data_IF_863277337478
#
_entry.id   IF_863277337478
#
_cell.length_a   1.000
_cell.length_b   1.000
_cell.length_c   1.000
_cell.angle_alpha   90.00
_cell.angle_beta   90.00
_cell.angle_gamma   90.00
#
_symmetry.space_group_name_H-M   'P 1'
#
loop_
_entity.id
_entity.type
_entity.pdbx_description
1 polymer ?
#
# COMPACT_ATOMS: atom_id res chain seq x y z
N UNK A 1 -2.84 -24.78 32.77
CA UNK A 1 -2.50 -23.88 32.08
C UNK A 1 -1.02 -24.16 30.94
N UNK A 2 -0.63 -25.06 30.90
CA UNK A 2 0.46 -25.58 30.04
C UNK A 2 0.49 -25.50 28.37
N UNK A 3 -1.03 -25.25 27.54
CA UNK A 3 -1.17 -25.25 26.71
C UNK A 3 -0.90 -23.76 25.17
N UNK A 4 -0.34 -23.14 26.47
CA UNK A 4 -0.67 -21.58 25.49
C UNK A 4 1.20 -21.63 25.04
N UNK A 5 2.34 -21.69 25.60
CA UNK A 5 3.36 -21.86 25.78
C UNK A 5 4.35 -22.17 24.47
N UNK A 6 3.65 -23.03 23.80
CA UNK A 6 3.91 -24.14 22.65
C UNK A 6 3.47 -23.63 21.90
N UNK A 7 2.57 -23.62 21.50
CA UNK A 7 2.04 -22.89 20.15
C UNK A 7 2.60 -21.23 20.01
N UNK A 8 3.55 -20.45 21.07
CA UNK A 8 3.42 -18.78 20.44
C UNK A 8 5.46 -19.31 20.42
N UNK A 9 6.11 -20.47 20.62
CA UNK A 9 7.11 -20.80 20.21
C UNK A 9 6.96 -21.22 19.30
N UNK A 10 5.94 -21.95 18.79
CA UNK A 10 6.27 -22.56 17.16
C UNK A 10 5.87 -21.02 16.18
N UNK A 11 4.97 -20.84 16.54
CA UNK A 11 4.74 -19.62 15.86
C UNK A 11 5.63 -18.64 15.44
N UNK A 12 6.79 -18.85 16.63
CA UNK A 12 8.18 -17.47 16.40
C UNK A 12 8.88 -18.28 15.29
N UNK A 13 8.74 -19.45 15.72
CA UNK A 13 10.02 -20.48 14.92
C UNK A 13 9.50 -20.18 13.28
N UNK A 14 8.27 -20.41 12.75
CA UNK A 14 7.66 -20.15 11.35
C UNK A 14 8.11 -19.04 11.20
N UNK A 15 7.83 -17.84 11.43
CA UNK A 15 8.28 -16.60 11.21
C UNK A 15 9.47 -16.48 11.04
N UNK A 16 9.98 -16.74 11.83
CA UNK A 16 11.88 -16.45 11.90
C UNK A 16 12.48 -17.40 10.40
N UNK A 17 11.91 -18.53 10.38
CA UNK A 17 12.40 -19.02 8.93
C UNK A 17 11.90 -18.48 7.84
N UNK A 18 10.62 -18.33 7.74
CA UNK A 18 10.10 -17.32 6.53
C UNK A 18 11.15 -16.18 6.52
N UNK A 19 11.30 -15.42 7.46
CA UNK A 19 12.12 -14.33 7.11
C UNK A 19 13.47 -14.10 7.00
N UNK A 20 13.63 -15.75 7.23
CA UNK A 20 15.50 -16.20 7.28
C UNK A 20 15.82 -16.59 5.48
N UNK A 21 14.70 -16.85 5.13
CA UNK A 21 14.36 -17.37 3.73
C UNK A 21 14.56 -16.01 2.92
N UNK A 22 13.80 -14.86 3.07
CA UNK A 22 13.49 -13.81 2.68
C UNK A 22 14.56 -13.01 2.73
N UNK A 23 15.23 -12.68 3.92
CA UNK A 23 16.78 -11.89 3.34
C UNK A 23 16.38 -10.29 4.05
N UNK A 24 17.74 -9.62 4.23
CA UNK A 24 16.93 -8.27 4.64
C UNK A 24 16.42 -7.49 3.64
N UNK A 25 15.43 -6.71 3.46
CA UNK A 25 14.99 -5.94 2.44
C UNK A 25 15.46 -4.90 2.29
N UNK A 26 16.43 -3.96 3.48
CA UNK A 26 16.84 -3.32 3.07
C UNK A 26 18.19 -3.55 2.08
N UNK A 27 18.44 -4.30 1.91
CA UNK A 27 20.25 -5.06 1.11
C UNK A 27 19.41 -5.28 0.17
N UNK A 28 18.52 -5.35 -0.24
CA UNK A 28 17.85 -5.89 -1.58
C UNK A 28 17.89 -4.72 -2.80
N UNK A 29 18.38 -5.46 -3.93
CA UNK A 29 18.31 -4.48 -4.80
C UNK A 29 17.32 -4.24 -5.41
N UNK A 30 17.60 -2.52 -5.91
CA UNK A 30 16.90 -1.67 -6.05
C UNK A 30 15.19 -2.09 -7.29
N UNK A 31 15.59 -3.02 -7.97
CA UNK A 31 14.27 -3.68 -8.43
C UNK A 31 13.86 -4.59 -7.90
N UNK A 32 14.33 -5.96 -6.46
CA UNK A 32 14.07 -6.55 -5.98
C UNK A 32 12.60 -5.44 -4.80
N UNK A 33 13.46 -4.64 -4.20
CA UNK A 33 12.18 -3.27 -3.36
C UNK A 33 11.26 -3.23 -4.58
N UNK A 34 11.60 -2.85 -5.70
CA UNK A 34 10.31 -2.27 -6.62
C UNK A 34 9.19 -3.88 -7.42
N UNK A 35 9.90 -4.66 -7.05
CA UNK A 35 8.85 -5.98 -7.26
C UNK A 35 8.29 -6.18 -6.04
N UNK A 36 8.71 -6.20 -5.01
CA UNK A 36 7.80 -6.32 -3.90
C UNK A 36 6.67 -5.23 -3.72
N UNK A 37 6.81 -4.25 -3.81
CA UNK A 37 5.62 -3.18 -4.46
C UNK A 37 4.84 -3.18 -5.07
N UNK A 38 5.54 -4.15 -6.27
CA UNK A 38 4.48 -4.37 -7.24
C UNK A 38 3.93 -5.37 -6.92
N UNK A 39 4.12 -6.69 -5.99
CA UNK A 39 3.50 -7.42 -6.15
C UNK A 39 2.58 -7.28 -4.76
N UNK A 40 3.42 -7.06 -3.84
CA UNK A 40 2.19 -6.49 -2.90
C UNK A 40 0.69 -6.19 -3.12
N UNK A 41 1.48 -4.47 -4.21
CA UNK A 41 0.25 -3.87 -4.74
C UNK A 41 -1.20 -4.77 -5.84
N UNK A 42 -0.32 -5.33 -6.47
CA UNK A 42 -0.87 -6.17 -6.99
C UNK A 42 -2.04 -7.42 -6.47
N UNK A 43 -1.64 -7.47 -5.26
CA UNK A 43 -2.51 -8.28 -4.54
C UNK A 43 -3.86 -7.49 -4.15
N UNK A 44 -3.22 -6.58 -3.11
CA UNK A 44 -4.63 -5.59 -3.10
C UNK A 44 -5.29 -4.54 -4.11
N UNK A 45 -4.69 -4.75 -5.25
CA UNK A 45 -5.58 -3.71 -6.31
C UNK A 45 -6.67 -4.95 -6.93
N UNK A 46 -6.61 -6.04 -7.14
CA UNK A 46 -6.74 -7.43 -7.73
C UNK A 46 -8.74 -7.32 -6.24
N UNK A 47 -8.07 -7.29 -4.98
CA UNK A 47 -9.04 -7.21 -3.79
C UNK A 47 -10.05 -6.54 -4.07
N UNK A 48 -9.44 -5.35 -4.74
CA UNK A 48 -10.13 -3.93 -4.69
C UNK A 48 -11.28 -4.15 -6.38
N UNK A 49 -11.12 -5.09 -6.95
CA UNK A 49 -11.60 -5.32 -8.71
C UNK A 49 -12.35 -6.05 -7.85
N UNK A 50 -11.96 -7.27 -7.33
CA UNK A 50 -13.12 -8.04 -6.99
C UNK A 50 -14.11 -7.69 -6.24
N UNK A 51 -13.70 -7.07 -4.70
CA UNK A 51 -15.06 -6.40 -4.08
C UNK A 51 -15.97 -5.16 -5.06
N UNK A 52 -15.25 -4.78 -5.65
CA UNK A 52 -16.11 -3.63 -6.67
C UNK A 52 -16.96 -4.34 -7.69
N UNK A 53 -16.57 -5.50 -8.33
CA UNK A 53 -17.33 -6.59 -9.40
C UNK A 53 -18.36 -6.78 -8.75
N UNK A 54 -17.94 -7.19 -7.13
CA UNK A 54 -19.32 -7.87 -6.44
C UNK A 54 -20.43 -7.09 -6.33
N UNK A 55 -19.76 -6.13 -5.38
CA UNK A 55 -20.87 -4.96 -5.23
C UNK A 55 -22.07 -4.29 -7.01
N UNK A 56 -20.98 -4.21 -7.42
CA UNK A 56 -21.57 -3.71 -8.94
C UNK A 56 -23.16 -4.99 -9.22
N UNK A 57 -22.60 -6.42 -8.91
CA UNK A 57 -23.31 -7.44 -8.86
C UNK A 57 -24.78 -7.29 -7.87
N UNK A 58 -24.53 -7.02 -7.01
CA UNK A 58 -25.29 -6.94 -5.71
C UNK A 58 -25.92 -5.58 -5.03
N UNK A 59 -26.56 -4.45 -6.13
CA UNK A 59 -27.10 -2.82 -5.72
C UNK A 59 -27.34 -2.87 -4.23
N UNK A 60 -28.08 -3.90 -3.68
CA UNK A 60 -28.63 -3.42 -2.26
C UNK A 60 -27.17 -3.64 -1.44
N UNK A 61 -25.92 -3.70 -1.64
CA UNK A 61 -24.52 -4.08 -0.63
C UNK A 61 -24.05 -2.87 -0.68
N UNK A 62 -24.45 -1.26 -1.41
CA UNK A 62 -23.78 -0.48 -1.45
C UNK A 62 -24.98 0.61 -1.83
N UNK A 63 -25.97 1.38 -1.10
CA UNK A 63 -26.88 1.74 -1.21
C UNK A 63 -26.64 3.28 -1.32
N UNK A 64 -25.38 3.69 -0.56
CA UNK A 64 -24.99 4.53 -0.67
C UNK A 64 -23.73 5.10 -2.04
N UNK A 65 -23.47 4.18 -2.33
CA UNK A 65 -21.96 4.06 -3.52
C UNK A 65 -23.25 4.76 -5.31
N UNK A 66 -22.52 5.79 -5.99
CA UNK A 66 -22.70 5.92 -7.12
C UNK A 66 -22.57 4.65 -8.20
N UNK A 67 -23.30 3.86 -8.82
CA UNK A 67 -23.58 2.95 -10.32
C UNK A 67 -22.83 3.25 -11.26
N UNK A 68 -22.87 4.28 -11.71
CA UNK A 68 -22.33 4.72 -13.13
C UNK A 68 -20.89 4.96 -12.46
N UNK A 69 -20.27 5.63 -11.48
CA UNK A 69 -18.84 5.92 -10.96
C UNK A 69 -18.41 4.63 -10.19
N UNK A 70 -19.05 3.55 -9.79
CA UNK A 70 -18.47 2.08 -9.25
C UNK A 70 -18.25 0.65 -10.38
N UNK A 71 -19.22 1.38 -11.20
CA UNK A 71 -18.93 0.46 -12.48
C UNK A 71 -17.65 0.84 -13.53
N UNK A 72 -17.26 2.24 -13.30
CA UNK A 72 -16.07 2.87 -14.08
C UNK A 72 -15.39 2.27 -13.16
N UNK A 73 -14.80 2.40 -11.52
CA UNK A 73 -14.06 2.47 -11.20
C UNK A 73 -13.59 0.77 -10.92
N UNK A 74 -14.32 -0.16 -11.02
CA UNK A 74 -14.52 -1.79 -11.24
C UNK A 74 -13.62 -2.01 -12.50
N UNK A 75 -13.86 -1.32 -13.61
CA UNK A 75 -12.97 -1.16 -15.23
C UNK A 75 -11.91 -0.64 -15.26
N UNK A 76 -11.54 0.38 -14.67
CA UNK A 76 -10.54 1.48 -14.14
C UNK A 76 -9.45 0.03 -13.18
N UNK A 77 -9.95 -0.38 -11.91
CA UNK A 77 -9.46 -0.96 -11.70
C UNK A 77 -8.15 -2.47 -11.96
N UNK A 78 -9.33 -3.28 -13.02
CA UNK A 78 -8.43 -4.29 -13.45
C UNK A 78 -7.35 -3.26 -14.24
N UNK A 79 -7.92 -2.83 -15.35
CA UNK A 79 -6.59 -1.49 -15.73
C UNK A 79 -5.24 -1.18 -15.02
N UNK A 80 -5.53 -1.15 -14.16
CA UNK A 80 -4.90 -0.59 -12.96
C UNK A 80 -3.77 -2.08 -12.65
N UNK A 81 -4.69 -3.12 -12.38
CA UNK A 81 -4.11 -4.52 -11.71
C UNK A 81 -3.26 -5.04 -13.58
N UNK A 82 -3.45 -4.65 -14.70
CA UNK A 82 -2.59 -5.20 -15.91
C UNK A 82 -1.54 -4.14 -15.55
N UNK A 83 -1.80 -3.08 -15.04
CA UNK A 83 -0.08 -1.81 -15.51
C UNK A 83 0.23 -2.26 -14.17
N UNK A 84 0.28 -3.25 -13.13
CA UNK A 84 0.82 -3.07 -11.85
C UNK A 84 1.56 -4.52 -12.60
N UNK A 85 1.00 -5.56 -13.34
CA UNK A 85 1.41 -7.12 -13.71
C UNK A 85 2.59 -6.74 -14.96
N UNK A 86 2.21 -5.64 -15.31
CA UNK A 86 3.57 -5.02 -16.69
C UNK A 86 4.75 -5.01 -16.13
N UNK A 87 4.51 -3.87 -15.00
CA UNK A 87 5.61 -3.34 -14.35
C UNK A 87 6.17 -4.79 -13.83
N UNK A 88 5.32 -5.65 -12.99
CA UNK A 88 6.21 -7.12 -12.20
C UNK A 88 6.77 -7.76 -13.39
N UNK A 89 6.35 -8.04 -14.90
CA UNK A 89 6.66 -8.34 -15.41
C UNK A 89 8.44 -7.88 -16.38
N UNK A 90 8.02 -6.73 -16.28
CA UNK A 90 9.23 -5.86 -16.57
C UNK A 90 10.36 -6.10 -15.61
N UNK A 91 10.10 -5.82 -14.32
CA UNK A 91 11.22 -5.79 -13.02
C UNK A 91 11.85 -6.76 -13.10
N UNK A 92 10.92 -8.06 -13.16
CA UNK A 92 11.37 -9.88 -13.66
C UNK A 92 12.57 -9.44 -14.03
N UNK A 93 12.30 -9.49 -15.59
CA UNK A 93 13.33 -8.89 -17.22
C UNK A 93 14.38 -8.74 -16.88
N UNK A 94 13.93 -7.37 -16.36
CA UNK A 94 15.32 -6.52 -15.71
C UNK A 94 16.24 -7.02 -14.39
N UNK A 95 16.02 -7.71 -13.58
CA UNK A 95 16.02 -7.83 -12.27
C UNK A 95 17.58 -8.23 -12.20
N UNK A 96 18.07 -9.24 -13.03
CA UNK A 96 19.28 -10.44 -13.92
C UNK A 96 20.42 -9.61 -14.27
N UNK A 97 19.66 -8.32 -14.66
CA UNK A 97 20.66 -7.29 -16.06
C UNK A 97 21.28 -6.14 -15.43
N UNK A 98 20.10 -5.79 -14.49
CA UNK A 98 20.17 -3.86 -14.09
C UNK A 98 19.71 -4.26 -12.57
N UNK A 99 20.20 -5.22 -11.45
CA UNK A 99 19.52 -4.93 -10.28
C UNK A 99 19.10 -3.58 -9.39
N UNK A 100 20.55 -2.27 -10.03
CA UNK A 100 20.13 -1.58 -9.19
C UNK A 100 19.40 -0.19 -10.43
N UNK A 101 18.49 -0.29 -11.06
CA UNK A 101 17.64 0.33 -12.20
C UNK A 101 16.92 0.93 -11.69
N UNK A 102 17.12 2.11 -11.33
CA UNK A 102 16.93 3.64 -10.63
C UNK A 102 15.63 3.98 -11.52
N UNK A 103 15.26 4.06 -12.48
CA UNK A 103 14.10 4.66 -13.65
C UNK A 103 12.91 3.41 -13.06
N UNK A 104 13.32 2.05 -13.15
CA UNK A 104 12.17 1.18 -12.52
C UNK A 104 11.92 1.12 -11.25
N UNK A 105 12.49 1.94 -10.61
CA UNK A 105 11.90 1.81 -9.10
C UNK A 105 11.02 3.24 -9.03
N UNK A 106 11.61 4.70 -9.91
CA UNK A 106 10.72 5.50 -9.97
C UNK A 106 9.19 5.47 -10.11
N UNK A 107 9.45 4.46 -11.35
CA UNK A 107 8.02 4.50 -12.31
C UNK A 107 7.60 3.33 -11.02
N UNK A 108 7.55 2.46 -10.75
CA UNK A 108 7.05 2.04 -9.47
C UNK A 108 5.98 2.71 -8.59
N UNK A 109 6.97 3.59 -8.06
CA UNK A 109 6.79 4.50 -7.07
C UNK A 109 5.80 5.86 -7.69
N UNK A 110 5.88 6.27 -8.87
CA UNK A 110 5.08 7.13 -9.40
C UNK A 110 3.71 6.87 -10.36
N UNK A 111 3.85 5.08 -10.06
CA UNK A 111 2.24 4.55 -10.46
C UNK A 111 1.63 4.19 -9.55
N UNK A 112 2.32 4.55 -8.36
CA UNK A 112 1.85 3.96 -7.16
C UNK A 112 1.14 5.63 -6.44
N UNK A 113 1.90 6.42 -6.80
CA UNK A 113 1.20 7.42 -6.18
C UNK A 113 0.21 8.26 -7.12
N UNK A 114 0.19 7.89 -8.41
CA UNK A 114 -0.92 7.88 -9.26
C UNK A 114 -2.59 7.41 -9.12
N UNK A 115 -2.16 5.94 -9.34
CA UNK A 115 -3.54 5.43 -8.51
C UNK A 115 -3.94 5.61 -7.36
N UNK A 116 -2.96 5.46 -6.33
CA UNK A 116 -3.81 5.63 -5.07
C UNK A 116 -4.04 7.06 -4.85
N UNK A 117 -3.32 8.17 -5.37
CA UNK A 117 -3.88 9.45 -5.38
C UNK A 117 -5.27 9.49 -5.87
N UNK A 118 -5.33 9.55 -7.26
CA UNK A 118 -6.86 9.01 -7.62
C UNK A 118 -7.87 8.33 -7.08
N UNK A 119 -7.42 6.89 -6.55
CA UNK A 119 -8.15 6.18 -5.31
C UNK A 119 -9.15 7.35 -4.49
N UNK A 120 -7.73 7.65 -3.92
CA UNK A 120 -8.00 9.10 -2.57
C UNK A 120 -9.22 10.00 -2.89
N UNK A 121 -8.71 10.41 -3.91
CA UNK A 121 -10.22 11.63 -4.77
C UNK A 121 -11.49 10.77 -4.57
N UNK A 122 -11.32 9.51 -5.13
CA UNK A 122 -12.88 8.85 -5.47
C UNK A 122 -13.77 8.95 -4.34
N UNK A 123 -13.10 8.42 -2.93
CA UNK A 123 -13.31 8.10 -1.62
C UNK A 123 -13.82 8.96 -1.12
N UNK A 124 -13.12 10.20 -1.31
CA UNK A 124 -13.50 11.27 -0.25
C UNK A 124 -11.32 11.45 0.30
N UNK A 125 -10.71 12.42 0.04
CA UNK A 125 -9.46 12.44 0.63
C UNK A 125 -9.26 12.58 1.99
N UNK A 126 -10.42 13.67 2.71
CA UNK A 126 -10.21 14.07 3.77
C UNK A 126 -11.19 13.57 4.80
N UNK A 127 -12.09 12.81 4.34
CA UNK A 127 -13.35 11.87 5.03
C UNK A 127 -13.38 10.16 4.77
N UNK A 128 -12.20 9.98 4.17
CA UNK A 128 -12.26 8.62 3.67
C UNK A 128 -10.83 8.31 5.05
N UNK A 129 -10.63 7.42 5.89
CA UNK A 129 -9.34 7.31 6.94
C UNK A 129 -8.13 6.71 5.88
N UNK A 130 -8.52 6.48 4.52
CA UNK A 130 -7.53 5.62 3.12
C UNK A 130 -6.28 6.10 3.14
N UNK A 131 -6.25 7.63 2.64
CA UNK A 131 -5.53 8.51 2.26
C UNK A 131 -3.98 8.56 3.42
N UNK A 132 -4.51 8.75 4.23
CA UNK A 132 -3.75 8.91 6.02
C UNK A 132 -3.18 7.77 6.01
N UNK A 133 -3.74 6.57 5.73
CA UNK A 133 -3.29 5.19 5.91
C UNK A 133 -2.05 4.87 5.02
N UNK A 134 -2.60 5.22 3.55
CA UNK A 134 -1.61 5.04 2.76
C UNK A 134 0.06 6.38 2.70
N UNK A 135 -0.01 7.35 3.14
CA UNK A 135 0.69 8.54 3.54
C UNK A 135 1.19 7.62 4.68
N UNK A 136 1.09 7.39 5.47
CA UNK A 136 1.83 6.78 6.67
C UNK A 136 2.56 4.96 6.06
N UNK A 137 1.77 4.72 5.34
CA UNK A 137 2.80 3.10 4.97
C UNK A 137 3.49 3.50 3.87
N UNK A 138 3.64 3.93 2.81
CA UNK A 138 4.57 4.48 1.87
C UNK A 138 5.47 5.09 2.32
N UNK A 139 5.17 6.46 3.10
CA UNK A 139 5.89 7.58 4.20
C UNK A 139 6.99 6.41 4.59
N UNK A 140 6.72 5.74 5.71
CA UNK A 140 7.39 5.11 6.59
C UNK A 140 8.03 4.00 5.76
N UNK A 141 7.26 3.00 5.25
CA UNK A 141 8.18 1.84 4.59
C UNK A 141 8.94 2.86 3.43
N UNK A 142 8.56 3.80 2.23
CA UNK A 142 8.86 3.81 1.47
C UNK A 142 10.21 4.65 1.62
N UNK A 143 10.56 5.31 2.53
CA UNK A 143 11.52 6.08 2.61
C UNK A 143 12.78 5.24 3.42
N UNK A 144 11.97 3.84 3.77
CA UNK A 144 13.23 2.99 4.57
C UNK A 144 14.14 2.33 3.00
N UNK A 145 12.91 1.91 2.21
CA UNK A 145 13.40 0.97 1.47
C UNK A 145 14.04 1.91 0.21
N UNK A 146 13.32 2.86 -0.56
CA UNK A 146 14.29 3.85 -1.47
C UNK A 146 14.56 4.25 -1.03
N UNK A 147 15.21 5.37 -2.42
CA UNK A 147 16.50 6.85 -2.16
C UNK A 147 15.25 7.70 -2.18
N UNK A 148 15.62 8.71 -1.13
CA UNK A 148 15.33 9.88 -0.89
C UNK A 148 14.59 10.72 -2.05
N UNK A 149 15.13 11.01 -3.32
CA UNK A 149 14.68 11.86 -4.12
C UNK A 149 13.28 11.22 -4.97
N UNK A 150 13.27 9.43 -5.27
CA UNK A 150 12.38 8.94 -5.81
C UNK A 150 11.03 9.27 -4.73
N UNK A 151 11.31 9.01 -3.01
CA UNK A 151 10.20 9.19 -2.41
C UNK A 151 9.78 10.78 -2.25
N UNK A 152 10.39 11.12 -2.42
CA UNK A 152 10.23 12.67 -2.43
C UNK A 152 9.23 13.25 -4.33
N UNK A 153 9.78 12.63 -4.98
CA UNK A 153 8.84 12.72 -6.23
C UNK A 153 7.38 12.32 -5.99
N UNK A 154 7.50 10.61 -5.94
CA UNK A 154 5.95 10.34 -5.46
C UNK A 154 5.18 10.70 -4.27
N UNK A 155 5.61 11.44 -3.25
CA UNK A 155 5.07 11.86 -2.44
C UNK A 155 4.63 13.35 -3.31
N UNK A 156 5.21 13.91 -3.77
CA UNK A 156 4.92 15.38 -4.58
C UNK A 156 4.03 15.13 -5.47
N UNK A 157 3.69 14.02 -6.03
CA UNK A 157 2.79 13.47 -7.52
C UNK A 157 1.03 13.14 -6.32
N UNK A 158 1.73 12.47 -5.23
CA UNK A 158 0.29 12.03 -4.28
C UNK A 158 -0.19 13.31 -3.68
N UNK A 159 0.17 14.55 -3.17
CA UNK A 159 0.24 15.34 -2.57
C UNK A 159 -0.54 16.26 -3.82
N UNK A 160 0.01 16.28 -4.62
CA UNK A 160 -0.46 17.48 -5.97
C UNK A 160 -1.80 16.80 -6.39
N UNK A 161 -1.71 15.64 -6.41
CA UNK A 161 -3.40 15.14 -6.59
C UNK A 161 -4.11 15.45 -5.80
N UNK A 162 -4.14 15.20 -4.54
CA UNK A 162 -4.76 15.33 -3.27
C UNK A 162 -4.98 17.41 -3.22
N UNK A 163 -4.24 17.84 -3.48
CA UNK A 163 -4.24 19.19 -3.42
C UNK A 163 -5.10 19.59 -4.50
N UNK A 164 -4.71 19.13 -5.36
CA UNK A 164 -5.32 19.80 -6.81
C UNK A 164 -6.38 19.17 -7.01
N UNK A 165 -7.34 18.02 -6.74
CA UNK A 165 -8.62 17.72 -6.32
C UNK A 165 -9.03 18.27 -5.32
N UNK A 166 -8.36 18.28 -4.46
CA UNK A 166 -9.28 19.50 -3.40
C UNK A 166 -9.36 21.16 -3.64
N UNK A 167 -8.68 21.77 -4.08
CA UNK A 167 -8.56 22.94 -4.92
C UNK A 167 -9.61 23.01 -5.97
N UNK A 168 -9.88 21.93 -6.85
CA UNK A 168 -10.65 21.66 -7.63
C UNK A 168 -12.21 21.48 -7.55
N UNK A 169 -12.30 20.91 -6.09
CA UNK A 169 -13.84 20.35 -5.58
C UNK A 169 -14.38 21.77 -5.03
N UNK A 170 -13.42 22.38 -4.12
CA UNK A 170 -13.44 24.27 -3.48
C UNK A 170 -13.88 24.98 -4.55
N UNK A 171 -13.33 24.71 -5.69
CA UNK A 171 -13.51 25.91 -6.73
C UNK A 171 -15.35 25.29 -7.90
N UNK A 172 -16.05 24.27 -6.91
CA UNK A 172 -17.13 23.53 -7.62
C UNK A 172 -16.99 23.12 -9.42
N UNK A 173 -15.15 22.66 -9.46
CA UNK A 173 -14.98 22.01 -11.11
C UNK A 173 -15.20 20.47 -10.77
N UNK A 174 -14.76 19.96 -10.08
CA UNK A 174 -15.10 18.44 -10.04
C UNK A 174 -15.98 18.46 -8.65
N UNK A 175 -16.86 16.78 -8.38
CA UNK A 175 -17.51 16.54 -7.41
C UNK A 175 -16.23 16.23 -6.12
N UNK A 176 -16.95 16.36 -5.05
CA UNK A 176 -16.10 15.64 -4.05
C UNK A 176 -16.48 14.66 -3.74
N UNK A 177 -16.14 13.12 -3.45
CA UNK A 177 -16.06 11.77 -3.46
C UNK A 177 -17.39 11.14 -4.56
N UNK A 178 -16.68 11.12 -5.77
CA UNK A 178 -17.50 10.47 -6.84
C UNK A 178 -18.26 9.64 -6.78
N UNK A 179 -17.62 8.78 -6.03
CA UNK A 179 -17.94 7.26 -5.88
C UNK A 179 -19.20 7.08 -4.71
N UNK A 180 -19.64 8.54 -3.94
CA UNK A 180 -20.71 7.90 -3.03
C UNK A 180 -21.36 9.31 -3.22
N UNK A 181 -22.67 8.64 -3.75
CA UNK A 181 -24.15 9.83 -3.11
C UNK A 181 -24.47 10.00 -2.09
N UNK A 182 -24.21 9.25 -1.06
CA UNK A 182 -24.68 10.01 0.36
C UNK A 182 -23.52 9.48 1.39
N UNK A 183 -23.43 10.07 2.25
CA UNK A 183 -22.70 9.35 3.22
C UNK A 183 -22.53 7.76 3.80
N UNK A 184 -21.15 6.85 3.80
CA UNK A 184 -21.91 5.42 4.39
C UNK A 184 -22.32 5.36 5.76
N UNK A 185 -23.34 5.73 6.14
CA UNK A 185 -23.80 5.96 7.60
C UNK A 185 -25.46 5.68 7.11
N UNK A 186 -25.78 4.16 7.91
CA UNK A 186 -27.12 3.62 7.56
C UNK A 186 -27.72 3.79 9.15
N UNK A 187 -28.76 4.03 9.55
CA UNK A 187 -29.25 3.70 10.71
C UNK A 187 -28.48 4.18 12.39
N UNK A 188 -27.93 5.72 11.60
CA UNK A 188 -27.16 6.22 12.35
C UNK A 188 -25.70 5.36 12.89
N UNK A 189 -25.19 4.73 12.06
CA UNK A 189 -24.42 4.06 12.11
C UNK A 189 -23.41 3.73 10.97
N UNK A 190 -21.78 4.00 11.10
CA UNK A 190 -21.16 3.32 9.37
C UNK A 190 -21.74 2.28 8.59
N UNK A 191 -21.81 2.10 7.65
CA UNK A 191 -22.27 0.52 6.94
C UNK A 191 -21.23 -0.26 7.52
N UNK A 192 -21.29 -1.37 7.61
CA UNK A 192 -20.44 -2.46 7.82
C UNK A 192 -19.91 -3.02 6.62
N UNK A 193 -20.33 -2.91 5.53
CA UNK A 193 -19.04 -3.27 4.15
C UNK A 193 -17.96 -2.00 4.00
N UNK A 194 -18.90 -0.69 4.45
CA UNK A 194 -17.58 0.10 4.17
C UNK A 194 -16.36 -0.18 5.37
N UNK A 195 -16.99 -0.41 6.55
CA UNK A 195 -16.12 -0.31 7.87
C UNK A 195 -15.20 -1.31 7.77
N UNK A 196 -15.75 -2.89 7.07
CA UNK A 196 -14.91 -4.39 6.29
C UNK A 196 -14.28 -3.82 5.23
N UNK A 197 -14.62 -3.11 4.35
CA UNK A 197 -13.96 -2.88 2.75
C UNK A 197 -12.81 -1.79 3.73
N UNK A 198 -12.69 -0.62 3.25
CA UNK A 198 -12.16 0.63 3.50
C UNK A 198 -11.49 0.59 4.88
N UNK A 199 -12.34 0.86 5.59
CA UNK A 199 -12.10 1.22 7.09
C UNK A 199 -10.91 -0.20 7.49
N UNK A 200 -10.92 -1.58 7.24
CA UNK A 200 -10.59 -2.46 7.70
C UNK A 200 -9.30 -2.74 6.87
N UNK A 201 -9.25 -2.50 5.59
CA UNK A 201 -8.22 -2.81 4.99
C UNK A 201 -6.93 -1.13 5.17
N UNK A 202 -7.70 -0.26 5.43
CA UNK A 202 -7.11 1.01 6.05
C UNK A 202 -6.07 0.85 7.40
N UNK A 203 -7.16 -0.07 8.24
CA UNK A 203 -6.35 -0.37 9.83
C UNK A 203 -5.39 -1.27 9.16
N UNK A 204 -5.63 -2.08 8.58
CA UNK A 204 -4.57 -3.65 8.30
C UNK A 204 -3.70 -3.10 7.17
N UNK A 205 -3.46 -2.28 6.38
CA UNK A 205 -2.36 -1.16 5.50
C UNK A 205 -1.56 -0.68 6.54
N UNK A 206 -1.81 0.15 7.70
CA UNK A 206 -1.48 1.05 8.36
C UNK A 206 -0.88 0.52 9.59
N UNK A 207 -1.21 -0.96 10.25
CA UNK A 207 -1.04 -1.76 11.03
C UNK A 207 0.74 -2.68 10.61
N UNK A 208 0.51 -3.11 9.11
CA UNK A 208 1.34 -3.70 8.56
C UNK A 208 2.27 -2.38 8.31
N UNK A 209 2.20 -1.49 7.60
CA UNK A 209 3.19 -0.55 7.37
C UNK A 209 4.12 -0.38 8.96
N UNK A 210 3.71 -0.17 9.61
CA UNK A 210 4.10 -0.06 11.31
C UNK A 210 4.84 -1.34 11.53
N UNK A 211 4.10 -2.49 11.69
CA UNK A 211 5.12 -4.10 11.96
C UNK A 211 6.03 -3.92 10.88
N UNK A 212 6.39 -3.75 9.39
CA UNK A 212 7.45 -3.54 8.75
C UNK A 212 8.56 -2.81 9.13
N UNK A 213 8.24 -1.42 9.05
CA UNK A 213 8.95 -0.51 9.93
C UNK A 213 10.02 -1.00 11.20
N UNK A 214 8.75 -1.46 12.31
CA UNK A 214 9.44 -2.11 13.55
C UNK A 214 10.55 -3.07 13.13
N UNK A 215 10.10 -4.01 12.06
CA UNK A 215 11.22 -5.34 11.55
C UNK A 215 12.37 -5.04 11.41
N UNK A 216 12.39 -4.23 10.19
CA UNK A 216 13.49 -3.19 9.60
C UNK A 216 14.31 -2.24 10.58
N UNK A 217 13.33 -1.71 11.65
CA UNK A 217 14.29 -0.95 12.23
C UNK A 217 15.42 -1.70 13.10
N UNK A 218 14.48 -2.36 13.56
CA UNK A 218 15.11 -4.18 14.91
C UNK A 218 16.26 -4.83 14.17
N UNK A 219 16.26 -5.23 12.43
CA UNK A 219 16.65 -5.79 11.79
C UNK A 219 18.39 -4.74 11.63
N UNK A 220 18.20 -3.30 11.50
CA UNK A 220 19.33 -2.64 11.42
C UNK A 220 19.85 -2.33 12.72
N UNK A 221 19.57 -2.23 13.86
CA UNK A 221 20.03 -1.95 15.11
C UNK A 221 21.03 -3.36 15.67
N UNK A 222 19.86 -4.31 15.00
CA UNK A 222 21.39 -5.87 15.91
C UNK A 222 22.23 -6.27 14.83
N UNK A 223 22.25 -5.07 13.47
CA UNK A 223 23.60 -5.12 12.62
C UNK A 223 24.59 -4.61 13.41
N UNK A 224 24.37 -2.79 13.67
CA UNK A 224 25.06 -2.07 14.41
C UNK A 224 25.91 -2.48 15.60
N UNK A 225 25.08 -3.66 16.24
CA UNK A 225 25.84 -4.21 17.42
C UNK A 225 26.50 -4.82 16.92
N UNK A 226 26.59 -5.70 16.10
CA UNK A 226 27.35 -6.79 15.97
C UNK A 226 28.60 -6.03 15.11
N UNK A 227 28.37 -5.09 14.55
CA UNK A 227 29.66 -4.32 13.47
C UNK A 227 30.13 -3.51 14.65
N UNK A 228 29.93 -3.02 16.07
CA UNK A 228 30.43 -2.75 17.40
C UNK A 228 31.62 -3.98 17.91
N UNK A 229 30.62 -4.75 18.13
CA UNK A 229 31.36 -6.28 18.73
C UNK A 229 32.50 -6.51 18.04
N UNK A 230 32.49 -6.99 16.84
CA UNK A 230 33.68 -7.05 15.74
C UNK A 230 34.85 -6.30 15.36
N UNK A 231 33.92 -4.63 15.47
CA UNK A 231 35.06 -3.73 15.68
C UNK A 231 36.15 -3.51 16.75
N UNK A 232 35.55 -3.61 18.15
CA UNK A 232 36.22 -4.06 19.61
C UNK A 232 36.98 -5.56 19.23
N UNK A 233 36.74 -6.86 18.57
CA UNK A 233 37.49 -7.84 18.67
C UNK A 233 39.12 -7.58 17.91
N UNK A 234 38.91 -6.12 16.76
CA UNK A 234 39.74 -6.53 15.58
C UNK A 234 40.97 -5.31 16.72
N UNK A 235 40.89 -4.96 18.11
CA UNK A 235 41.56 -3.93 18.21
C UNK A 235 42.18 -4.63 19.56
#
# INVERSE_FOLDING_TARGET
MEGVSDKTAARRGLLARVLSRVGNPLEWSLVDKGLLVCAATLGFVIDYALISARIVGEPEAAPYADREVLTLLSVWMWAVAAGWAALLLVGIRIRKRRPDHRLYASACLQYLALTDGALCYLLGPWTSPFAFALVLAAGVVGFLLFERAQMLAALGTFVLILFGTTVAEQLGRIPHAPILTAPPIVDGKVDLAWVLTIGGLSTLTATAALAIADYLIRSWRGREEKLAEAYVLLR
#
